data_IF_108619458797
#
_entry.id   IF_108619458797
#
_cell.length_a   1.000
_cell.length_b   1.000
_cell.length_c   1.000
_cell.angle_alpha   90.00
_cell.angle_beta   90.00
_cell.angle_gamma   90.00
#
_symmetry.space_group_name_H-M   'P 1'
#
loop_
_entity.id
_entity.type
_entity.pdbx_description
1 polymer ?
#
# COMPACT_ATOMS: atom_id res chain seq x y z
N UNK A 1 -3.66 33.85 32.02
CA UNK A 1 -3.09 32.72 32.10
C UNK A 1 -2.79 31.80 32.98
N UNK A 2 -3.74 30.88 33.34
CA UNK A 2 -3.32 30.10 34.06
C UNK A 2 -1.97 28.37 34.29
N UNK A 3 -0.82 29.11 34.66
CA UNK A 3 0.53 28.28 34.49
C UNK A 3 0.13 27.19 36.07
N UNK A 4 -0.93 26.00 35.73
CA UNK A 4 -0.12 25.15 36.60
C UNK A 4 -1.28 24.31 36.59
N UNK A 5 -0.75 22.72 35.78
CA UNK A 5 -1.18 21.40 36.39
C UNK A 5 -0.14 21.04 35.83
N UNK A 6 1.01 19.71 36.61
CA UNK A 6 1.48 19.15 35.69
C UNK A 6 0.56 17.75 35.15
N UNK A 7 0.80 17.97 33.70
CA UNK A 7 -0.16 17.19 33.33
C UNK A 7 0.95 16.45 32.82
N UNK A 8 0.39 14.96 33.24
CA UNK A 8 1.58 13.96 32.73
C UNK A 8 1.03 13.80 31.19
N UNK A 9 2.18 13.51 30.85
CA UNK A 9 1.80 13.15 29.03
C UNK A 9 2.61 12.09 28.85
N UNK A 10 1.24 10.76 28.79
CA UNK A 10 1.60 9.29 28.44
C UNK A 10 2.18 8.59 26.96
N UNK A 11 3.44 8.90 26.55
CA UNK A 11 3.49 8.06 25.36
C UNK A 11 3.72 6.58 24.94
N UNK A 12 2.78 5.99 24.47
CA UNK A 12 2.75 4.76 24.11
C UNK A 12 2.84 4.57 22.47
N UNK A 13 4.10 3.46 22.46
CA UNK A 13 4.58 2.63 21.26
C UNK A 13 4.01 1.54 21.40
N UNK A 14 2.82 1.63 19.84
CA UNK A 14 2.05 -0.04 20.11
C UNK A 14 2.57 -0.72 18.54
N UNK A 15 3.12 -1.69 18.40
CA UNK A 15 2.68 -2.98 17.36
C UNK A 15 1.48 -3.48 17.52
N UNK A 16 0.34 -3.25 16.46
CA UNK A 16 -0.76 -4.50 16.23
C UNK A 16 -0.62 -5.21 15.20
N UNK A 17 -0.65 -6.58 15.29
CA UNK A 17 -0.17 -7.50 13.98
C UNK A 17 -1.57 -7.35 13.07
N UNK A 18 -1.36 -7.60 11.88
CA UNK A 18 -2.33 -7.62 10.96
C UNK A 18 -3.60 -8.78 10.87
N UNK A 19 -3.34 -9.45 11.72
CA UNK A 19 -4.85 -10.59 11.65
C UNK A 19 -5.47 -10.30 13.36
N UNK A 20 -4.79 -9.98 14.23
CA UNK A 20 -5.43 -9.32 15.37
C UNK A 20 -6.15 -8.03 15.58
N UNK A 21 -7.26 -8.06 15.79
CA UNK A 21 -8.45 -7.34 15.93
C UNK A 21 -7.63 -6.06 17.26
N UNK A 22 -7.55 -4.87 17.42
CA UNK A 22 -6.85 -3.90 17.60
C UNK A 22 -7.92 -3.25 18.77
N UNK A 23 -7.77 -4.01 20.08
CA UNK A 23 -8.12 -3.69 21.54
C UNK A 23 -7.68 -2.79 22.01
N UNK A 24 -8.64 -1.18 21.78
CA UNK A 24 -8.26 -0.17 22.45
C UNK A 24 -8.98 0.45 24.25
N UNK A 25 -9.69 -1.05 24.79
CA UNK A 25 -10.18 -0.74 26.10
C UNK A 25 -9.47 0.08 27.09
N UNK A 26 -8.17 -0.44 27.00
CA UNK A 26 -6.74 0.40 27.75
C UNK A 26 -6.76 2.19 27.44
N UNK A 27 -7.05 2.47 26.28
CA UNK A 27 -6.62 3.71 25.99
C UNK A 27 -7.53 4.73 26.02
N UNK A 28 -8.89 4.40 26.60
CA UNK A 28 -10.21 4.82 26.80
C UNK A 28 -10.31 5.18 28.22
N UNK A 29 -9.13 4.80 28.91
CA UNK A 29 -8.50 5.13 30.66
C UNK A 29 -8.10 6.76 30.22
N UNK A 30 -7.32 6.60 29.63
CA UNK A 30 -5.75 7.91 29.40
C UNK A 30 -6.74 8.78 29.01
N UNK A 31 -6.08 10.22 29.88
CA UNK A 31 -6.76 11.84 29.60
C UNK A 31 -5.82 12.52 28.87
N UNK A 32 -4.56 11.81 28.63
CA UNK A 32 -3.25 12.71 27.86
C UNK A 32 -2.42 12.02 27.55
N UNK A 33 -2.50 11.76 26.32
CA UNK A 33 -1.88 10.31 25.53
C UNK A 33 -1.30 10.79 24.55
N UNK A 34 0.10 10.23 24.33
CA UNK A 34 0.36 9.98 22.06
C UNK A 34 0.55 8.83 22.09
N UNK A 35 -0.44 8.28 20.69
CA UNK A 35 -0.28 6.64 20.32
C UNK A 35 0.68 6.73 19.28
N UNK A 36 1.65 6.35 19.06
CA UNK A 36 2.47 5.58 18.06
C UNK A 36 2.72 4.71 17.81
N UNK A 37 2.52 4.23 16.28
CA UNK A 37 3.05 2.57 16.18
C UNK A 37 2.31 2.36 14.49
N UNK A 38 3.08 0.70 14.29
CA UNK A 38 1.73 0.05 13.93
C UNK A 38 0.91 -0.65 14.00
N UNK A 39 -0.54 0.34 13.52
CA UNK A 39 -1.45 -0.20 14.39
C UNK A 39 -2.08 -1.78 13.08
N UNK A 40 -1.28 -1.66 12.38
CA UNK A 40 -2.19 -2.39 11.00
C UNK A 40 -3.17 -2.02 10.82
N UNK A 41 -3.70 -0.75 10.88
CA UNK A 41 -5.49 -0.13 10.53
C UNK A 41 -5.41 0.81 9.52
N UNK A 42 -6.03 -0.02 8.39
CA UNK A 42 -6.12 0.58 7.14
C UNK A 42 -7.75 1.59 7.33
N UNK A 43 -7.42 2.80 7.23
CA UNK A 43 -8.14 3.93 7.18
C UNK A 43 -8.41 4.87 6.39
N UNK A 44 -9.60 5.27 5.22
CA UNK A 44 -9.41 6.55 4.50
C UNK A 44 -9.52 7.88 5.57
N UNK A 45 -10.03 8.03 6.62
CA UNK A 45 -9.42 9.12 7.31
C UNK A 45 -8.21 9.49 7.39
N UNK A 46 -7.20 8.64 8.07
CA UNK A 46 -5.97 8.91 7.69
C UNK A 46 -4.97 9.12 6.82
N UNK A 47 -6.00 8.09 5.44
CA UNK A 47 -4.78 8.62 4.35
C UNK A 47 -4.77 7.37 3.96
N UNK A 48 -5.09 6.38 4.25
CA UNK A 48 -5.07 4.73 3.21
C UNK A 48 -5.51 4.71 2.43
N UNK A 49 -5.66 3.87 1.15
CA UNK A 49 -5.58 3.47 0.02
C UNK A 49 -7.07 2.59 -0.20
N UNK A 50 -7.42 1.87 1.28
CA UNK A 50 -7.89 0.79 1.62
C UNK A 50 -8.89 0.81 2.95
N UNK A 51 -9.66 0.22 3.66
CA UNK A 51 -10.30 0.15 4.72
C UNK A 51 -10.14 -1.26 5.05
N UNK A 52 -9.83 -1.36 6.72
CA UNK A 52 -9.80 -2.77 7.48
C UNK A 52 -10.67 -2.49 8.41
N UNK A 53 -10.94 -3.89 9.01
CA UNK A 53 -11.24 -4.02 10.58
C UNK A 53 -10.78 -2.87 11.40
N UNK A 54 -9.54 -2.90 11.83
CA UNK A 54 -8.29 -2.26 12.66
C UNK A 54 -8.74 -0.86 12.74
N UNK A 55 -8.73 -0.50 10.92
CA UNK A 55 -9.31 1.00 10.75
C UNK A 55 -10.60 1.27 10.93
N UNK A 56 -11.48 0.34 10.93
CA UNK A 56 -13.16 0.71 11.03
C UNK A 56 -12.88 1.11 12.53
N UNK A 57 -12.54 0.48 13.70
CA UNK A 57 -12.25 0.31 15.43
C UNK A 57 -11.43 1.60 15.38
N UNK A 58 -10.62 1.71 14.77
CA UNK A 58 -9.93 3.32 14.71
C UNK A 58 -10.61 4.10 14.69
N UNK A 59 -11.06 4.41 13.36
CA UNK A 59 -12.44 5.62 12.82
C UNK A 59 -13.52 5.63 14.14
N UNK A 60 -13.76 4.59 14.93
CA UNK A 60 -14.80 4.42 15.56
C UNK A 60 -14.46 5.43 16.97
N UNK A 61 -13.15 4.86 17.17
CA UNK A 61 -12.19 5.56 18.61
C UNK A 61 -12.13 7.47 18.40
N UNK A 62 -11.43 7.48 17.28
CA UNK A 62 -11.51 8.28 16.43
C UNK A 62 -12.69 9.79 16.49
N UNK A 63 -13.63 8.80 16.38
CA UNK A 63 -14.99 9.57 16.07
C UNK A 63 -16.23 9.35 17.41
N UNK A 64 -15.71 8.62 18.41
CA UNK A 64 -16.34 8.40 19.57
C UNK A 64 -16.56 9.77 20.32
N UNK A 65 -17.77 10.73 20.38
CA UNK A 65 -17.97 11.86 20.45
C UNK A 65 -18.25 11.93 22.36
N UNK A 66 -17.75 10.96 22.95
CA UNK A 66 -17.96 10.68 24.87
C UNK A 66 -16.56 11.21 25.18
N UNK A 67 -15.94 11.72 24.31
CA UNK A 67 -14.86 13.08 24.55
C UNK A 67 -15.42 14.24 25.31
N UNK A 68 -16.37 14.63 26.15
CA UNK A 68 -17.15 15.41 26.62
C UNK A 68 -16.31 16.72 27.27
N UNK A 69 -14.92 16.35 27.13
CA UNK A 69 -13.48 17.42 27.96
C UNK A 69 -13.58 18.08 26.01
N UNK A 70 -13.43 19.21 26.15
CA UNK A 70 -12.37 20.40 25.60
C UNK A 70 -11.49 19.78 24.01
N UNK A 71 -11.48 18.81 23.90
CA UNK A 71 -10.59 17.50 23.12
C UNK A 71 -10.91 17.14 21.98
N UNK A 72 -10.38 18.41 20.86
CA UNK A 72 -10.32 18.37 19.48
C UNK A 72 -9.44 17.78 19.60
N UNK A 73 -9.26 16.80 18.16
CA UNK A 73 -8.33 15.93 17.75
C UNK A 73 -8.00 16.94 16.66
N UNK A 74 -6.02 16.76 17.50
CA UNK A 74 -5.18 17.93 16.96
C UNK A 74 -4.57 17.03 15.97
N UNK A 75 -4.90 17.33 14.38
CA UNK A 75 -3.78 16.69 13.05
C UNK A 75 -2.51 17.36 13.89
N UNK A 76 -1.53 16.63 14.02
CA UNK A 76 -0.35 17.24 14.21
C UNK A 76 0.71 16.47 13.04
N UNK A 77 0.84 17.18 12.20
CA UNK A 77 1.83 16.57 10.84
C UNK A 77 3.33 16.67 11.77
N UNK A 78 3.87 16.05 12.18
CA UNK A 78 5.84 15.54 12.50
C UNK A 78 6.20 15.20 11.10
N UNK A 79 6.68 16.48 10.52
CA UNK A 79 8.11 16.61 9.18
C UNK A 79 9.11 16.03 10.21
N UNK A 80 9.20 14.87 10.18
CA UNK A 80 10.88 14.27 10.27
C UNK A 80 11.33 14.95 9.41
N UNK A 81 12.90 15.65 9.56
CA UNK A 81 13.58 16.22 8.36
C UNK A 81 14.26 15.21 7.33
N UNK A 82 13.99 13.61 7.07
CA UNK A 82 13.46 13.22 5.84
C UNK A 82 13.14 13.81 5.01
N UNK A 83 13.96 14.70 4.08
CA UNK A 83 13.17 14.82 2.56
C UNK A 83 13.04 13.21 1.85
N UNK A 84 11.49 12.87 2.02
CA UNK A 84 11.18 12.34 0.75
C UNK A 84 11.31 13.79 -0.46
N UNK A 85 12.75 12.94 -0.98
CA UNK A 85 12.69 14.00 -2.82
C UNK A 85 11.36 12.97 -3.24
N UNK A 86 10.14 13.84 -2.99
CA UNK A 86 8.98 13.28 -4.57
C UNK A 86 10.15 13.64 -5.55
N UNK A 87 10.59 12.45 -5.67
CA UNK A 87 10.94 11.90 -7.32
C UNK A 87 9.76 12.17 -8.18
N UNK A 88 9.30 13.20 -8.65
CA UNK A 88 8.16 13.52 -9.47
C UNK A 88 8.57 12.63 -10.68
N UNK A 89 7.42 11.43 -10.45
CA UNK A 89 7.54 10.54 -11.64
C UNK A 89 7.97 10.65 -13.01
N UNK A 90 9.32 10.46 -13.01
CA UNK A 90 9.81 11.23 -14.19
C UNK A 90 9.33 11.05 -15.31
N UNK A 91 9.62 12.26 -16.08
CA UNK A 91 8.96 12.94 -16.94
C UNK A 91 9.01 11.99 -18.81
N UNK A 92 8.15 11.31 -18.89
CA UNK A 92 8.81 10.16 -20.10
C UNK A 92 8.58 10.98 -21.14
N UNK A 93 9.89 10.92 -21.88
CA UNK A 93 9.43 11.72 -23.53
C UNK A 93 8.38 11.00 -24.67
N UNK A 94 7.66 11.53 -25.28
CA UNK A 94 6.82 10.97 -26.54
C UNK A 94 7.09 10.74 -27.80
N UNK A 95 7.99 9.25 -27.86
CA UNK A 95 8.72 9.48 -29.18
C UNK A 95 7.93 9.58 -30.37
N UNK A 96 6.30 9.01 -30.39
CA UNK A 96 5.15 9.30 -31.21
C UNK A 96 5.32 10.77 -31.99
N UNK A 97 5.51 11.59 -30.92
CA UNK A 97 5.46 12.99 -31.63
C UNK A 97 6.64 14.19 -31.45
N UNK A 98 7.80 12.78 -31.53
CA UNK A 98 9.52 13.16 -31.38
C UNK A 98 9.18 13.81 -33.16
N UNK A 99 10.40 15.51 -33.17
CA UNK A 99 10.23 15.52 -34.68
C UNK A 99 12.04 15.78 -34.75
N UNK A 100 11.94 14.00 -35.31
CA UNK A 100 13.39 13.72 -35.69
C UNK A 100 13.95 14.45 -36.39
N UNK A 101 13.48 15.28 -37.57
CA UNK A 101 14.64 16.02 -38.46
C UNK A 101 15.39 16.97 -38.32
N UNK A 102 14.57 17.85 -36.60
CA UNK A 102 14.98 18.80 -35.94
C UNK A 102 16.47 18.03 -34.83
N UNK A 103 15.85 16.99 -34.25
CA UNK A 103 16.54 16.05 -33.59
C UNK A 103 18.17 16.17 -34.15
N UNK A 104 17.87 15.33 -35.33
CA UNK A 104 19.01 15.44 -36.43
C UNK A 104 19.67 15.93 -36.99
N UNK A 105 19.31 17.29 -37.03
CA UNK A 105 19.84 19.55 -37.29
C UNK A 105 20.74 19.14 -35.78
N UNK A 106 20.23 19.09 -35.10
CA UNK A 106 20.44 19.89 -33.73
C UNK A 106 22.13 18.97 -33.46
N UNK A 107 22.28 17.71 -33.50
CA UNK A 107 22.99 16.58 -33.30
C UNK A 107 24.20 16.74 -34.47
N UNK A 108 23.79 16.95 -35.61
CA UNK A 108 24.73 17.06 -36.65
C UNK A 108 25.21 18.35 -36.73
N UNK A 109 24.98 20.00 -36.53
CA UNK A 109 25.63 20.77 -35.80
C UNK A 109 26.17 20.68 -34.80
N UNK A 110 26.06 20.16 -33.95
CA UNK A 110 26.95 20.13 -32.46
C UNK A 110 27.91 18.76 -32.51
N UNK A 111 27.98 17.83 -33.74
CA UNK A 111 29.07 17.31 -33.89
C UNK A 111 30.45 17.53 -33.64
N UNK A 112 30.76 18.63 -34.93
CA UNK A 112 31.68 19.11 -35.62
C UNK A 112 32.60 19.38 -34.82
N UNK A 113 32.23 20.28 -33.39
CA UNK A 113 32.80 20.90 -32.33
C UNK A 113 33.57 19.42 -31.19
N UNK A 114 33.89 18.05 -31.13
CA UNK A 114 33.54 16.96 -30.76
C UNK A 114 35.36 16.41 -31.21
N UNK A 115 35.39 16.51 -32.47
CA UNK A 115 36.23 16.06 -32.84
C UNK A 115 37.93 16.92 -32.76
N UNK A 116 37.71 18.34 -32.35
CA UNK A 116 38.67 18.88 -32.09
C UNK A 116 39.40 18.83 -30.96
N UNK A 117 38.88 17.91 -29.47
CA UNK A 117 38.89 18.15 -28.11
C UNK A 117 40.35 16.87 -27.65
N UNK A 118 41.27 17.28 -27.15
CA UNK A 118 42.23 16.41 -26.74
C UNK A 118 41.70 15.85 -25.51
N UNK A 119 40.59 15.26 -25.40
CA UNK A 119 40.52 14.56 -24.12
C UNK A 119 40.20 12.75 -23.97
N UNK A 120 40.01 12.69 -22.84
CA UNK A 120 40.02 10.94 -22.16
C UNK A 120 38.28 10.16 -23.29
N UNK A 121 38.83 9.20 -23.42
CA UNK A 121 37.02 8.61 -23.82
C UNK A 121 36.36 8.74 -23.27
N UNK A 122 36.54 8.90 -21.52
CA UNK A 122 35.74 8.78 -20.64
C UNK A 122 34.71 9.95 -20.96
N UNK A 123 35.95 11.66 -21.11
CA UNK A 123 35.36 12.40 -21.39
C UNK A 123 34.54 12.90 -22.77
N UNK A 124 34.67 11.94 -23.19
CA UNK A 124 34.19 12.04 -24.65
C UNK A 124 32.74 11.29 -24.72
N UNK A 125 32.78 10.41 -24.03
CA UNK A 125 31.42 9.83 -24.00
C UNK A 125 30.44 10.09 -23.24
N UNK A 126 30.89 11.31 -22.06
CA UNK A 126 30.02 11.92 -21.38
C UNK A 126 29.68 13.60 -22.22
N UNK A 127 30.53 13.72 -23.11
CA UNK A 127 29.79 14.47 -24.01
C UNK A 127 29.13 14.99 -25.05
N UNK A 128 29.22 13.41 -25.52
CA UNK A 128 28.51 12.88 -26.42
C UNK A 128 26.79 12.22 -25.85
N UNK A 129 27.11 11.72 -24.56
CA UNK A 129 25.62 11.68 -23.87
C UNK A 129 24.97 12.90 -23.19
N UNK A 130 25.95 13.93 -23.10
CA UNK A 130 25.36 15.21 -22.65
C UNK A 130 24.27 15.62 -24.01
N UNK A 131 25.09 15.84 -25.66
CA UNK A 131 24.50 16.43 -26.71
C UNK A 131 23.35 15.44 -27.35
N UNK A 132 23.30 14.12 -26.73
CA UNK A 132 21.78 13.28 -27.56
C UNK A 132 20.89 14.03 -26.21
N UNK A 133 21.13 13.43 -24.97
CA UNK A 133 20.31 13.98 -23.71
C UNK A 133 19.51 15.59 -24.39
N UNK A 134 20.80 16.41 -24.25
CA UNK A 134 20.55 18.12 -24.80
C UNK A 134 19.05 18.10 -26.23
N UNK A 135 20.08 17.43 -27.45
CA UNK A 135 18.86 17.30 -28.29
C UNK A 135 17.48 16.55 -28.15
N UNK A 136 17.54 15.64 -27.55
CA UNK A 136 16.36 14.85 -27.14
C UNK A 136 14.98 16.03 -26.32
N UNK A 137 15.94 16.56 -25.30
CA UNK A 137 15.14 17.80 -24.51
C UNK A 137 14.51 18.76 -25.29
N UNK A 138 15.10 18.90 -26.72
CA UNK A 138 15.07 20.13 -27.87
C UNK A 138 13.83 19.82 -28.34
N UNK A 139 13.80 18.43 -28.75
CA UNK A 139 12.96 17.81 -30.51
C UNK A 139 11.76 16.76 -29.72
N UNK A 140 11.90 16.40 -28.88
CA UNK A 140 11.35 15.28 -28.25
C UNK A 140 10.52 15.83 -27.20
N UNK A 141 8.67 16.07 -27.50
CA UNK A 141 7.94 16.41 -26.26
C UNK A 141 7.71 15.58 -25.53
N UNK A 142 7.88 15.65 -23.73
CA UNK A 142 7.01 14.98 -22.71
C UNK A 142 5.95 14.49 -22.91
N UNK A 143 5.57 13.48 -22.54
CA UNK A 143 3.65 12.97 -22.14
C UNK A 143 3.16 13.56 -21.54
N UNK A 144 2.27 14.68 -22.38
CA UNK A 144 1.16 15.01 -21.44
C UNK A 144 0.50 14.26 -20.33
N UNK A 145 0.63 14.59 -18.52
CA UNK A 145 0.19 13.46 -18.23
C UNK A 145 -1.83 13.84 -18.21
N UNK A 146 -2.33 12.67 -18.50
CA UNK A 146 -4.04 13.22 -18.56
C UNK A 146 -4.63 13.29 -17.17
N UNK A 147 -4.41 14.90 -16.54
CA UNK A 147 -5.28 14.91 -15.42
C UNK A 147 -6.74 14.77 -15.52
N UNK A 148 -7.40 13.15 -15.35
CA UNK A 148 -8.21 12.92 -15.94
C UNK A 148 -9.12 14.24 -14.13
N UNK A 149 -9.87 15.68 -14.52
CA UNK A 149 -10.52 16.12 -13.23
C UNK A 149 -11.54 15.61 -13.74
N UNK A 150 -12.49 14.64 -13.04
CA UNK A 150 -14.07 13.95 -12.99
C UNK A 150 -14.39 14.96 -12.08
N UNK A 151 -14.92 16.05 -12.29
CA UNK A 151 -15.33 17.48 -11.97
C UNK A 151 -16.86 16.75 -11.60
N UNK A 152 -17.28 16.41 -10.31
CA UNK A 152 -19.02 16.27 -10.43
C UNK A 152 -19.90 17.12 -10.88
N UNK A 153 -21.49 16.99 -11.36
CA UNK A 153 -22.07 17.70 -12.02
C UNK A 153 -22.64 19.00 -10.95
N UNK A 154 -22.72 19.86 -11.65
CA UNK A 154 -22.99 21.25 -10.80
C UNK A 154 -24.12 21.07 -9.71
N UNK A 155 -25.38 20.05 -10.17
CA UNK A 155 -26.22 20.11 -9.30
C UNK A 155 -25.85 18.86 -8.10
N UNK A 156 -24.55 18.27 -8.46
CA UNK A 156 -24.52 17.25 -7.25
C UNK A 156 -23.50 18.18 -5.96
N UNK A 157 -22.48 19.20 -6.64
CA UNK A 157 -22.04 20.18 -5.82
C UNK A 157 -22.92 20.87 -5.35
N UNK A 158 -24.00 21.13 -5.15
CA UNK A 158 -24.56 21.96 -5.17
C UNK A 158 -26.01 21.45 -4.08
N UNK A 159 -26.20 20.32 -3.93
CA UNK A 159 -26.65 19.41 -3.27
C UNK A 159 -25.52 19.07 -1.85
N UNK A 160 -23.99 18.91 -1.80
CA UNK A 160 -23.05 18.89 -1.16
C UNK A 160 -23.28 20.01 -0.51
N UNK A 161 -22.98 21.04 -1.31
CA UNK A 161 -22.86 23.04 -0.38
C UNK A 161 -24.12 23.00 0.32
N UNK A 162 -25.41 22.40 0.28
CA UNK A 162 -26.69 22.74 0.89
C UNK A 162 -26.52 21.99 2.03
N UNK A 163 -26.12 20.71 1.72
CA UNK A 163 -26.06 19.51 3.46
C UNK A 163 -25.35 20.22 4.49
N UNK A 164 -23.69 20.93 3.52
CA UNK A 164 -23.09 21.63 4.43
C UNK A 164 -23.16 22.28 5.56
N UNK A 165 -24.59 23.35 4.96
CA UNK A 165 -24.93 24.57 4.87
C UNK A 165 -26.46 24.11 6.65
N UNK A 166 -27.08 23.10 5.94
CA UNK A 166 -27.93 22.49 6.86
C UNK A 166 -27.38 22.02 7.97
N UNK A 167 -26.07 21.23 7.75
CA UNK A 167 -25.28 20.36 9.06
C UNK A 167 -24.56 21.47 10.09
N UNK A 168 -24.10 22.40 9.34
CA UNK A 168 -23.44 23.92 10.51
C UNK A 168 -24.63 24.54 11.29
N UNK A 169 -25.71 24.88 10.75
CA UNK A 169 -27.15 25.36 11.28
C UNK A 169 -27.27 24.49 12.13
N UNK A 170 -27.74 22.95 12.03
CA UNK A 170 -28.11 22.00 12.79
C UNK A 170 -27.04 21.77 14.16
N UNK A 171 -25.42 22.05 13.69
CA UNK A 171 -25.31 21.86 15.09
C UNK A 171 -24.79 22.69 15.62
N UNK A 172 -25.32 24.24 15.37
CA UNK A 172 -25.55 25.40 16.24
C UNK A 172 -26.94 25.44 16.83
N UNK A 173 -27.89 25.30 15.88
CA UNK A 173 -29.33 24.94 17.00
C UNK A 173 -29.88 24.12 17.55
N UNK A 174 -29.18 22.67 17.54
CA UNK A 174 -29.47 22.07 17.11
C UNK A 174 -31.41 20.98 17.38
N UNK A 175 -31.73 22.23 16.17
CA UNK A 175 -33.06 22.01 16.02
C UNK A 175 -33.50 20.98 15.21
N UNK A 176 -34.56 20.01 15.84
CA UNK A 176 -34.81 18.53 14.91
C UNK A 176 -34.98 18.95 13.54
N UNK A 177 -35.97 19.61 13.14
CA UNK A 177 -36.28 19.95 11.88
C UNK A 177 -34.92 20.13 10.92
N UNK A 178 -34.07 20.67 11.36
CA UNK A 178 -32.56 20.66 10.59
C UNK A 178 -32.38 19.53 10.57
N UNK A 179 -32.47 18.68 11.52
CA UNK A 179 -31.53 17.36 10.90
C UNK A 179 -32.53 16.33 10.52
N UNK A 180 -33.47 16.40 10.32
CA UNK A 180 -34.35 15.76 9.61
C UNK A 180 -34.03 16.44 7.61
N UNK A 181 -34.35 17.91 7.59
CA UNK A 181 -33.68 18.36 6.28
C UNK A 181 -32.09 17.98 5.91
N UNK A 182 -31.33 17.64 6.79
CA UNK A 182 -30.14 16.82 6.48
C UNK A 182 -30.03 15.50 6.48
N UNK A 183 -30.65 14.60 7.09
CA UNK A 183 -30.72 13.67 6.60
C UNK A 183 -31.54 13.50 4.94
N UNK A 184 -32.60 14.03 4.61
CA UNK A 184 -33.25 13.81 3.07
C UNK A 184 -32.06 14.53 2.15
N UNK A 185 -31.35 15.42 2.51
CA UNK A 185 -30.27 15.80 1.10
C UNK A 185 -29.34 14.71 1.38
N UNK A 186 -28.83 14.07 2.26
CA UNK A 186 -27.83 12.78 2.69
C UNK A 186 -28.44 11.99 1.42
N UNK A 187 -29.78 11.57 1.69
CA UNK A 187 -29.95 10.36 1.25
C UNK A 187 -30.16 10.63 -0.31
N UNK A 188 -30.88 12.52 -0.37
CA UNK A 188 -30.89 12.48 -2.13
C UNK A 188 -29.65 12.91 -2.65
N UNK A 189 -28.64 13.24 -2.05
CA UNK A 189 -27.43 13.15 -2.36
C UNK A 189 -26.53 11.30 -2.75
N UNK A 190 -26.69 10.54 -1.89
CA UNK A 190 -26.52 9.62 -1.58
C UNK A 190 -26.67 8.69 -3.51
N UNK A 191 -28.28 9.20 -3.88
CA UNK A 191 -29.10 8.82 -4.91
C UNK A 191 -28.36 9.03 -6.28
N UNK A 192 -28.40 10.68 -6.19
CA UNK A 192 -27.87 11.53 -7.09
C UNK A 192 -26.32 11.00 -7.53
N UNK A 193 -25.33 10.46 -6.45
CA UNK A 193 -24.23 10.18 -6.32
C UNK A 193 -24.01 8.55 -7.39
N UNK A 194 -24.83 7.80 -6.80
CA UNK A 194 -25.41 6.66 -7.38
C UNK A 194 -25.94 6.44 -9.03
N UNK A 195 -26.85 7.51 -9.38
CA UNK A 195 -27.12 7.75 -10.81
C UNK A 195 -26.19 8.29 -11.31
N UNK A 196 -25.21 9.23 -10.85
CA UNK A 196 -23.94 9.70 -11.83
C UNK A 196 -23.13 8.69 -12.29
N UNK A 197 -22.65 7.76 -11.03
CA UNK A 197 -21.50 6.46 -11.41
C UNK A 197 -21.81 5.20 -12.67
N UNK A 198 -23.49 5.10 -12.35
CA UNK A 198 -24.10 4.18 -12.51
C UNK A 198 -24.57 4.30 -14.31
N UNK A 199 -24.84 6.03 -14.79
CA UNK A 199 -24.48 6.65 -15.50
C UNK A 199 -23.05 6.41 -16.67
N UNK A 200 -22.02 6.69 -15.85
CA UNK A 200 -20.43 6.92 -16.11
C UNK A 200 -20.29 5.39 -16.74
N UNK A 201 -20.60 4.72 -15.92
CA UNK A 201 -19.99 3.23 -15.60
C UNK A 201 -21.01 2.71 -17.45
N UNK A 202 -22.03 2.69 -17.27
CA UNK A 202 -23.03 2.52 -18.66
C UNK A 202 -22.49 3.45 -19.97
N UNK A 203 -22.26 4.88 -19.92
CA UNK A 203 -21.02 5.32 -21.18
C UNK A 203 -20.03 4.77 -21.49
N UNK A 204 -19.36 4.81 -20.90
CA UNK A 204 -17.93 3.61 -20.86
C UNK A 204 -18.36 2.37 -21.67
N UNK A 205 -19.24 1.56 -20.71
CA UNK A 205 -19.33 -0.04 -21.46
C UNK A 205 -19.95 0.37 -23.04
N UNK A 206 -20.53 1.44 -23.12
CA UNK A 206 -21.21 1.52 -24.59
C UNK A 206 -20.15 1.98 -25.36
N UNK A 207 -19.07 3.25 -25.32
CA UNK A 207 -17.65 3.68 -26.32
C UNK A 207 -17.05 2.07 -25.87
N UNK A 208 -17.03 0.98 -24.89
CA UNK A 208 -15.82 -0.01 -25.36
C UNK A 208 -16.42 -0.96 -26.18
N UNK A 209 -17.87 -0.81 -27.09
CA UNK A 209 -17.73 -1.29 -28.31
C UNK A 209 -18.97 -2.87 -27.44
N UNK A 210 -19.73 -3.67 -28.82
CA UNK A 210 -19.53 -4.98 -28.18
C UNK A 210 -18.16 -5.45 -28.34
N UNK A 211 -18.45 -6.25 -26.77
CA UNK A 211 -17.07 -7.01 -25.95
C UNK A 211 -16.33 -7.70 -27.23
N UNK A 212 -15.08 -7.98 -27.47
CA UNK A 212 -14.50 -8.56 -28.05
C UNK A 212 -14.44 -10.12 -28.04
N UNK A 213 -15.15 -10.19 -26.63
CA UNK A 213 -15.12 -11.38 -25.78
C UNK A 213 -16.52 -11.93 -25.54
N UNK A 214 -16.80 -11.67 -27.00
CA UNK A 214 -18.31 -12.66 -27.48
C UNK A 214 -17.66 -13.45 -28.30
N UNK A 215 -16.12 -14.14 -28.28
CA UNK A 215 -15.09 -15.06 -28.57
C UNK A 215 -15.70 -15.89 -27.44
N UNK A 216 -16.66 -16.91 -27.44
CA UNK A 216 -16.67 -17.52 -26.10
C UNK A 216 -14.97 -17.71 -26.38
N UNK A 217 -14.09 -18.08 -24.90
CA UNK A 217 -13.28 -17.88 -24.19
C UNK A 217 -13.01 -19.59 -24.72
N UNK A 218 -13.21 -20.46 -25.87
CA UNK A 218 -12.83 -22.11 -25.61
C UNK A 218 -11.68 -22.49 -25.25
N UNK A 219 -11.30 -22.57 -24.16
CA UNK A 219 -10.09 -23.14 -23.52
C UNK A 219 -9.75 -24.07 -24.68
N UNK A 220 -8.77 -24.00 -25.33
CA UNK A 220 -8.36 -24.83 -26.40
C UNK A 220 -8.53 -26.79 -25.60
N UNK A 221 -8.86 -27.58 -26.45
CA UNK A 221 -8.89 -28.48 -26.76
C UNK A 221 -7.46 -29.41 -26.11
N UNK A 222 -7.90 -30.15 -24.77
CA UNK A 222 -5.84 -30.67 -24.25
C UNK A 222 -6.16 -31.72 -24.86
N UNK A 223 -4.57 -32.19 -25.14
CA UNK A 223 -4.55 -33.40 -26.24
C UNK A 223 -3.51 -33.99 -24.82
N UNK A 224 -3.69 -35.43 -23.85
CA UNK A 224 -2.79 -35.70 -23.79
C UNK A 224 -3.04 -37.00 -24.25
N UNK A 225 -1.64 -37.99 -24.54
CA UNK A 225 -1.58 -39.49 -24.74
C UNK A 225 -2.34 -39.98 -26.15
N UNK A 226 -2.65 -39.22 -27.40
CA UNK A 226 -3.82 -38.59 -28.33
C UNK A 226 -4.98 -38.86 -27.79
N UNK A 227 -5.54 -38.24 -25.81
CA UNK A 227 -6.76 -38.18 -26.06
C UNK A 227 -7.12 -36.92 -26.33
N UNK A 228 -8.35 -36.44 -26.77
CA UNK A 228 -8.74 -34.78 -26.85
C UNK A 228 -9.60 -35.23 -26.01
N UNK A 229 -9.36 -33.84 -24.46
CA UNK A 229 -10.52 -33.20 -23.43
C UNK A 229 -10.92 -32.25 -24.40
N UNK A 230 -11.99 -32.31 -24.35
CA UNK A 230 -13.29 -30.91 -24.82
C UNK A 230 -13.81 -30.28 -23.42
N UNK A 231 -14.72 -30.95 -22.61
CA UNK A 231 -14.93 -30.43 -21.08
C UNK A 231 -14.49 -29.96 -20.19
N UNK A 232 -14.87 -28.42 -19.54
CA UNK A 232 -13.60 -28.06 -18.73
C UNK A 232 -13.82 -29.41 -17.65
N UNK A 233 -14.92 -30.36 -17.12
CA UNK A 233 -14.87 -31.28 -15.99
C UNK A 233 -13.81 -32.18 -16.53
N UNK A 234 -13.24 -32.46 -17.81
CA UNK A 234 -12.59 -33.65 -18.49
C UNK A 234 -11.09 -32.84 -18.06
N UNK A 235 -10.91 -31.62 -18.15
CA UNK A 235 -9.83 -31.06 -18.13
C UNK A 235 -9.62 -30.52 -16.64
N UNK A 236 -10.46 -30.72 -16.20
CA UNK A 236 -10.30 -30.24 -15.10
C UNK A 236 -9.55 -31.94 -14.19
N UNK A 237 -10.49 -32.45 -14.34
CA UNK A 237 -9.71 -34.36 -14.12
C UNK A 237 -8.50 -34.45 -14.61
N UNK A 238 -8.10 -34.32 -15.56
CA UNK A 238 -6.90 -34.46 -16.53
C UNK A 238 -5.35 -33.81 -15.90
N UNK A 239 -5.85 -32.33 -15.41
CA UNK A 239 -5.17 -31.79 -14.49
C UNK A 239 -4.82 -32.45 -13.07
N UNK A 240 -6.34 -32.68 -12.34
CA UNK A 240 -5.94 -33.24 -11.28
C UNK A 240 -5.31 -34.71 -11.04
N UNK A 241 -5.73 -35.61 -11.78
CA UNK A 241 -4.24 -36.65 -12.35
C UNK A 241 -3.35 -36.33 -12.57
N UNK A 242 -2.91 -35.55 -13.35
CA UNK A 242 -1.77 -35.09 -13.55
C UNK A 242 -0.69 -34.59 -12.46
N UNK A 243 -1.09 -33.85 -11.95
CA UNK A 243 -1.14 -33.11 -10.52
C UNK A 243 -0.07 -34.10 -9.81
N UNK A 244 -1.56 -35.29 -9.38
CA UNK A 244 -1.21 -36.46 -8.36
C UNK A 244 -0.07 -36.71 -8.76
N UNK A 245 0.52 -37.22 -10.41
CA UNK A 245 1.26 -38.09 -10.44
C UNK A 245 2.25 -37.39 -10.03
N UNK A 246 2.65 -35.87 -10.47
CA UNK A 246 4.05 -35.20 -10.52
C UNK A 246 4.17 -35.34 -9.13
N UNK A 247 3.19 -34.25 -7.62
CA UNK A 247 3.62 -34.29 -6.67
C UNK A 247 3.17 -35.60 -5.92
N UNK A 248 3.11 -37.13 -6.27
CA UNK A 248 3.31 -37.94 -5.68
C UNK A 248 4.63 -38.04 -4.80
N UNK A 249 4.71 -38.59 -3.35
CA UNK A 249 6.09 -39.18 -3.29
C UNK A 249 6.74 -39.78 -3.99
N UNK A 250 8.40 -39.79 -4.43
CA UNK A 250 9.12 -40.52 -5.07
C UNK A 250 9.09 -42.03 -4.17
N UNK A 251 8.85 -42.92 -4.49
CA UNK A 251 8.97 -44.18 -3.76
C UNK A 251 10.66 -45.12 -3.31
N UNK A 252 11.48 -44.06 -4.34
CA UNK A 252 12.87 -44.53 -4.24
C UNK A 252 13.61 -43.90 -2.81
N UNK A 253 12.76 -42.83 -2.56
CA UNK A 253 13.12 -42.07 -0.92
C UNK A 253 12.37 -42.26 -0.14
N UNK A 254 11.70 -42.89 0.07
CA UNK A 254 10.90 -44.05 1.75
C UNK A 254 12.13 -44.43 2.22
N UNK A 255 12.43 -43.71 3.22
CA UNK A 255 13.33 -44.40 4.55
C UNK A 255 12.75 -44.57 5.63
N UNK A 256 11.91 -45.77 5.73
CA UNK A 256 11.12 -45.43 6.72
C UNK A 256 11.39 -46.26 7.91
N UNK A 257 12.63 -46.55 8.10
CA UNK A 257 13.97 -46.63 9.20
C UNK A 257 14.63 -45.45 9.53
N UNK A 258 14.76 -44.48 8.60
CA UNK A 258 14.89 -42.72 9.05
C UNK A 258 14.17 -42.19 9.40
N UNK A 259 12.69 -42.57 9.25
CA UNK A 259 11.82 -41.62 9.75
C UNK A 259 11.37 -41.72 11.39
N UNK A 260 11.49 -43.45 11.53
CA UNK A 260 11.33 -43.88 12.72
C UNK A 260 12.44 -43.04 13.55
N UNK A 261 13.42 -42.97 13.08
CA UNK A 261 14.71 -42.55 14.30
C UNK A 261 14.78 -41.41 14.43
N UNK A 262 14.02 -39.92 12.79
CA UNK A 262 13.74 -38.78 13.26
C UNK A 262 12.65 -38.93 14.44
N UNK A 263 11.32 -39.25 13.82
CA UNK A 263 10.55 -39.42 14.98
C UNK A 263 10.94 -40.12 16.44
N UNK A 264 11.77 -40.61 17.02
CA UNK A 264 12.24 -41.24 18.34
C UNK A 264 13.16 -40.17 18.85
N UNK A 265 13.68 -39.47 18.36
CA UNK A 265 14.55 -38.67 18.54
C UNK A 265 14.40 -37.55 18.63
N UNK A 266 13.28 -37.08 17.98
CA UNK A 266 12.37 -35.75 18.26
C UNK A 266 11.30 -35.91 19.77
N UNK A 267 11.00 -37.02 19.62
CA UNK A 267 10.10 -36.80 20.78
C UNK A 267 10.85 -37.30 21.96
N UNK A 268 12.12 -37.99 21.78
CA UNK A 268 13.65 -37.99 23.27
C UNK A 268 13.38 -36.26 23.69
N UNK A 269 14.18 -35.80 22.74
CA UNK A 269 14.18 -34.36 22.45
C UNK A 269 13.41 -33.63 23.18
N UNK A 270 11.87 -33.69 22.95
CA UNK A 270 10.25 -32.86 23.77
C UNK A 270 10.21 -33.27 24.39
N UNK A 271 10.30 -34.19 25.31
CA UNK A 271 10.77 -35.35 26.38
C UNK A 271 11.55 -34.91 27.23
N UNK A 272 12.85 -34.37 27.13
CA UNK A 272 14.06 -34.02 28.29
C UNK A 272 14.18 -32.48 28.08
N UNK A 273 13.42 -31.99 26.81
CA UNK A 273 13.52 -29.93 27.52
C UNK A 273 12.72 -29.79 28.12
N UNK A 274 12.69 -29.80 29.42
CA UNK A 274 12.14 -29.24 30.76
C UNK A 274 12.37 -27.83 30.12
N UNK A 275 11.10 -26.64 29.73
CA UNK A 275 10.50 -25.47 29.45
C UNK A 275 11.03 -24.70 30.78
N UNK A 276 12.66 -24.31 30.48
CA UNK A 276 12.80 -22.75 31.60
C UNK A 276 11.80 -22.25 31.05
N UNK A 277 10.85 -21.73 31.81
CA UNK A 277 9.85 -20.78 32.09
C UNK A 277 10.56 -19.44 31.05
N UNK A 278 10.50 -19.04 29.89
CA UNK A 278 10.23 -17.39 29.53
C UNK A 278 9.72 -16.87 30.55
N UNK A 279 9.53 -16.91 31.75
CA UNK A 279 8.74 -15.57 32.60
C UNK A 279 10.82 -15.25 33.56
N UNK A 280 11.70 -15.57 32.94
CA UNK A 280 12.56 -14.49 33.52
C UNK A 280 13.15 -13.62 32.95
N UNK A 281 12.98 -12.16 34.04
CA UNK A 281 13.26 -10.80 33.29
C UNK A 281 14.52 -10.65 32.57
N UNK A 282 14.74 -10.09 31.35
CA UNK A 282 15.56 -9.96 30.35
C UNK A 282 15.88 -8.99 30.77
N UNK A 283 17.40 -9.30 31.49
CA UNK A 283 18.25 -8.17 32.00
C UNK A 283 19.27 -7.37 30.97
N UNK A 284 19.47 -6.08 30.95
CA UNK A 284 19.69 -4.69 30.01
C UNK A 284 21.34 -6.25 29.30
N UNK A 285 21.87 -6.19 30.25
CA UNK A 285 23.28 -6.94 29.34
C UNK A 285 23.03 -7.93 28.58
N UNK A 286 21.79 -8.92 28.63
CA UNK A 286 21.96 -9.81 27.96
C UNK A 286 21.45 -9.30 26.75
N UNK A 287 20.42 -8.14 26.39
CA UNK A 287 19.89 -7.71 25.36
C UNK A 287 21.22 -6.87 24.72
N UNK A 288 22.15 -6.19 25.63
CA UNK A 288 23.54 -5.54 25.08
C UNK A 288 23.77 -6.84 23.93
N UNK A 289 24.58 -7.94 25.16
CA UNK A 289 24.73 -8.97 24.29
C UNK A 289 24.27 -9.87 22.99
N UNK A 290 23.06 -9.58 23.01
CA UNK A 290 22.02 -9.82 22.09
C UNK A 290 22.24 -9.14 20.56
N UNK A 291 22.15 -8.14 20.64
CA UNK A 291 22.34 -6.75 19.83
C UNK A 291 23.74 -6.81 19.33
N UNK A 292 24.48 -7.05 20.07
CA UNK A 292 26.46 -7.46 19.80
C UNK A 292 26.67 -8.18 18.78
N UNK A 293 25.94 -9.43 18.79
CA UNK A 293 25.88 -10.57 18.08
C UNK A 293 25.12 -10.58 16.59
N UNK A 294 24.15 -10.02 16.60
CA UNK A 294 23.70 -9.05 15.37
C UNK A 294 24.63 -9.07 14.24
N UNK A 295 24.43 -10.08 13.02
CA UNK A 295 25.34 -9.48 11.91
C UNK A 295 24.84 -8.04 10.63
N UNK A 296 25.15 -7.24 11.07
CA UNK A 296 24.93 -5.66 10.24
C UNK A 296 24.56 -5.77 8.81
N UNK A 297 25.01 -7.01 8.44
CA UNK A 297 24.28 -7.22 6.63
C UNK A 297 23.37 -8.77 6.68
N UNK A 298 22.89 -9.25 8.12
CA UNK A 298 22.01 -10.17 7.81
C UNK A 298 20.49 -9.54 6.71
N UNK A 299 20.23 -10.33 6.00
CA UNK A 299 18.61 -10.71 5.56
C UNK A 299 18.18 -10.44 7.14
N UNK A 300 16.95 -9.49 6.16
CA UNK A 300 16.16 -9.47 7.51
C UNK A 300 15.12 -10.97 7.55
N UNK A 301 14.56 -11.37 8.96
CA UNK A 301 13.49 -11.69 9.06
C UNK A 301 11.96 -11.73 8.10
N UNK A 302 11.04 -12.23 8.64
CA UNK A 302 9.55 -12.91 7.76
C UNK A 302 9.24 -11.16 8.46
N UNK A 303 9.43 -10.77 9.10
CA UNK A 303 9.05 -9.26 9.75
C UNK A 303 9.51 -7.95 9.33
N UNK A 304 10.47 -8.43 8.13
CA UNK A 304 11.18 -7.18 7.14
C UNK A 304 12.05 -6.01 8.31
N UNK A 305 12.59 -6.37 9.33
CA UNK A 305 13.22 -5.26 10.15
C UNK A 305 14.49 -5.64 9.88
N UNK A 306 15.46 -4.76 9.01
CA UNK A 306 16.64 -4.97 9.19
C UNK A 306 17.70 -4.87 10.62
N UNK A 307 18.71 -5.69 11.62
CA UNK A 307 19.85 -5.23 11.89
C UNK A 307 20.41 -4.20 11.98
N UNK A 308 20.02 -3.26 10.97
CA UNK A 308 20.90 -1.98 11.02
C UNK A 308 19.35 -0.54 11.88
N UNK A 309 18.46 -0.90 11.97
CA UNK A 309 17.60 0.05 12.64
C UNK A 309 17.66 -0.16 14.01
N UNK A 310 18.41 -1.13 14.60
CA UNK A 310 18.37 -1.18 16.43
C UNK A 310 19.47 -0.51 16.82
N UNK A 311 20.85 -0.10 16.08
CA UNK A 311 22.04 0.68 16.99
C UNK A 311 21.80 2.00 17.10
N UNK A 312 20.57 2.71 16.08
CA UNK A 312 20.49 4.00 16.65
C UNK A 312 20.01 5.12 18.07
N UNK A 313 19.78 4.02 19.07
CA UNK A 313 19.34 4.17 20.18
C UNK A 313 19.81 4.40 21.52
N UNK A 314 21.00 5.01 21.15
CA UNK A 314 22.08 5.31 22.13
C UNK A 314 22.22 6.87 21.96
#
# INVERSE_FOLDING_TARGET
>A
MNLGKNSELLVFSLYNPPNVLLNFEFFKTCRNYILGGDLNARTKQIGCVGENENGIMLETIINDQDMTSDHFPIEASISMGYQLENKSAAKRFNYKKANWQLFSEILNSQIVNITECSLTIDQLNDKITEKIISASHKSIPYLSKKIYKTSLPPNIVNLIKERRKVRRNFQKTRCQKLKQKFNQLTSELKASLKKFWNQNWFDFIEKMGKNPLTRPNLIPNLILNENEFKTNEEKGKCFGELLSSIFSPNSDLIDSEKDIEILNSNSDFFRNYNHSNFNDPICLNELIMALKRLKNEAASGPDQIHNLISPGLY
#
